data_IF_890347507313
#
_entry.id   IF_890347507313
#
_cell.length_a   1.000
_cell.length_b   1.000
_cell.length_c   1.000
_cell.angle_alpha   90.00
_cell.angle_beta   90.00
_cell.angle_gamma   90.00
#
_symmetry.space_group_name_H-M   'P 1'
#
loop_
_entity.id
_entity.type
_entity.pdbx_description
1 polymer ?
#
# COMPACT_ATOMS: atom_id res chain seq x y z
N UNK A 1 -14.96 -16.64 -6.95
CA UNK A 1 -15.57 -14.91 -6.66
C UNK A 1 -14.01 -13.79 -7.10
N UNK A 2 -14.49 -13.13 -8.50
CA UNK A 2 -13.15 -12.38 -7.86
C UNK A 2 -12.14 -11.80 -7.43
N UNK A 3 -11.24 -11.43 -6.95
CA UNK A 3 -10.44 -11.02 -6.24
C UNK A 3 -10.96 -9.24 -6.51
N UNK A 4 -10.79 -8.63 -5.37
CA UNK A 4 -10.65 -7.37 -5.28
C UNK A 4 -9.60 -6.51 -6.55
N UNK A 5 -8.59 -6.90 -6.86
CA UNK A 5 -7.99 -6.72 -7.79
C UNK A 5 -8.46 -6.25 -9.07
N UNK A 6 -9.62 -7.50 -9.23
CA UNK A 6 -10.06 -7.15 -10.46
C UNK A 6 -11.64 -5.97 -10.68
N UNK A 7 -10.93 -5.28 -9.95
CA UNK A 7 -12.20 -4.15 -9.94
C UNK A 7 -11.31 -2.70 -9.98
N UNK A 8 -10.19 -3.20 -9.95
CA UNK A 8 -8.88 -2.26 -10.18
C UNK A 8 -8.62 -1.80 -11.15
N UNK A 9 -8.90 -0.47 -11.89
CA UNK A 9 -8.30 -0.41 -13.02
C UNK A 9 -7.49 1.21 -13.57
N UNK A 10 -7.33 1.33 -12.27
CA UNK A 10 -6.55 2.63 -12.29
C UNK A 10 -5.57 2.93 -10.67
N UNK A 11 -5.08 3.96 -10.57
CA UNK A 11 -4.19 4.31 -8.95
C UNK A 11 -4.80 4.87 -7.82
N UNK A 12 -6.15 5.23 -8.45
CA UNK A 12 -6.85 6.05 -7.96
C UNK A 12 -8.55 4.73 -7.29
N UNK A 13 -8.07 4.01 -8.17
CA UNK A 13 -8.97 3.03 -7.90
C UNK A 13 -8.77 2.15 -6.38
N UNK A 14 -6.85 1.91 -6.37
CA UNK A 14 -6.52 1.24 -5.76
C UNK A 14 -6.60 1.82 -4.34
N UNK A 15 -6.46 2.99 -4.16
CA UNK A 15 -6.30 4.01 -3.18
C UNK A 15 -7.64 3.85 -2.52
N UNK A 16 -8.74 3.75 -3.41
CA UNK A 16 -9.98 3.56 -2.72
C UNK A 16 -10.46 2.05 -2.22
N UNK A 17 -10.39 1.09 -2.88
CA UNK A 17 -10.14 -0.34 -2.27
C UNK A 17 -9.26 -0.31 -0.75
N UNK A 18 -8.12 -0.02 -0.93
CA UNK A 18 -7.72 0.43 0.33
C UNK A 18 -8.22 0.68 1.75
N UNK A 19 -8.83 2.30 1.25
CA UNK A 19 -9.42 2.64 2.50
C UNK A 19 -10.82 1.99 3.07
N UNK A 20 -11.60 1.58 1.82
CA UNK A 20 -12.78 0.66 2.44
C UNK A 20 -12.33 -0.80 2.60
N UNK A 21 -11.46 -1.51 2.29
CA UNK A 21 -10.77 -2.73 3.62
C UNK A 21 -10.20 -1.83 4.54
N UNK A 22 -9.63 -0.78 5.02
CA UNK A 22 -10.00 -0.37 6.41
C UNK A 22 -10.33 -0.23 6.82
N UNK A 23 -11.81 0.61 6.21
CA UNK A 23 -12.63 1.01 7.28
C UNK A 23 -13.68 -0.08 7.55
N UNK A 24 -13.95 -1.12 6.58
CA UNK A 24 -14.03 -2.32 7.12
C UNK A 24 -13.93 -2.95 8.52
N UNK A 25 -12.17 -2.79 8.78
CA UNK A 25 -11.33 -3.04 9.81
C UNK A 25 -11.48 -2.51 10.73
N UNK A 26 -12.37 -1.31 10.62
CA UNK A 26 -12.47 -0.51 11.93
C UNK A 26 -11.17 0.22 12.09
N UNK A 27 -9.96 0.36 11.01
CA UNK A 27 -9.29 1.81 11.21
C UNK A 27 -10.05 3.16 10.53
N UNK A 28 -8.99 4.16 10.84
CA UNK A 28 -9.32 5.68 11.06
C UNK A 28 -8.21 5.40 9.48
N UNK A 29 -8.63 6.65 8.61
CA UNK A 29 -7.83 6.32 7.12
C UNK A 29 -7.52 8.25 7.05
N UNK A 30 -6.43 8.58 6.76
CA UNK A 30 -6.05 9.80 6.01
C UNK A 30 -5.60 9.77 4.87
N UNK A 31 -5.98 10.52 3.87
CA UNK A 31 -5.25 10.65 2.60
C UNK A 31 -4.30 11.55 1.93
N UNK A 32 -3.11 11.54 1.22
CA UNK A 32 -2.24 12.32 0.44
C UNK A 32 -1.74 12.80 1.65
N UNK A 33 -1.13 12.43 3.00
CA UNK A 33 -0.50 13.15 4.09
C UNK A 33 1.05 13.17 3.32
N UNK A 34 1.03 15.08 3.86
CA UNK A 34 2.17 15.32 3.84
C UNK A 34 3.47 14.72 4.94
N UNK A 35 4.44 14.25 4.65
CA UNK A 35 5.43 13.73 5.89
C UNK A 35 6.54 14.48 5.61
N UNK A 36 7.36 14.83 4.07
CA UNK A 36 8.50 15.73 4.20
C UNK A 36 8.88 15.84 3.28
N UNK A 37 9.93 16.77 2.78
CA UNK A 37 10.31 16.81 1.23
C UNK A 37 11.43 15.55 1.04
N UNK A 38 11.52 15.31 0.30
CA UNK A 38 13.00 14.68 -0.41
C UNK A 38 13.70 15.57 -1.00
N UNK A 39 15.17 15.14 -0.93
CA UNK A 39 16.67 15.70 -0.78
C UNK A 39 16.36 16.62 -2.39
N UNK A 40 15.70 16.18 -3.21
CA UNK A 40 15.40 17.20 -4.60
C UNK A 40 14.26 18.41 -4.24
N UNK A 41 13.96 18.34 -3.00
CA UNK A 41 12.86 19.51 -2.56
C UNK A 41 11.19 19.01 -3.57
N UNK A 42 11.36 17.98 -3.91
CA UNK A 42 9.55 17.33 -4.25
C UNK A 42 9.43 16.52 -2.71
N UNK A 43 7.62 17.21 -2.81
CA UNK A 43 7.30 17.03 -1.84
C UNK A 43 6.98 14.81 -1.31
N UNK A 44 7.36 14.74 -0.35
CA UNK A 44 7.01 13.33 0.21
C UNK A 44 5.97 13.18 0.82
N UNK A 45 4.83 12.01 -0.18
CA UNK A 45 3.22 12.47 0.58
C UNK A 45 2.89 10.71 0.40
N UNK A 46 2.63 10.35 1.67
CA UNK A 46 2.15 8.70 1.59
C UNK A 46 0.95 9.03 1.27
N UNK A 47 0.60 7.85 0.17
CA UNK A 47 -1.10 7.62 -0.37
C UNK A 47 -2.18 7.36 0.54
N UNK A 48 -2.51 6.96 1.62
CA UNK A 48 -2.83 6.50 2.95
C UNK A 48 -2.51 6.31 4.01
N UNK A 49 -2.82 6.98 5.15
CA UNK A 49 -2.31 6.66 6.51
C UNK A 49 -3.20 5.68 7.26
N UNK A 50 -2.88 4.44 7.70
CA UNK A 50 -3.89 3.68 8.69
C UNK A 50 -3.95 3.86 9.90
N UNK A 51 -4.69 3.97 11.12
CA UNK A 51 -4.62 4.29 12.02
C UNK A 51 -5.19 3.66 12.98
N UNK A 52 -5.52 2.75 13.74
CA UNK A 52 -6.11 1.91 14.60
C UNK A 52 -6.37 2.97 15.98
N UNK A 53 -7.73 3.27 15.97
CA UNK A 53 -8.36 4.45 17.05
C UNK A 53 -8.20 3.98 18.40
N UNK A 54 -8.09 2.23 18.59
CA UNK A 54 -7.89 2.26 19.93
C UNK A 54 -6.21 2.01 20.80
N UNK A 55 -5.47 1.50 20.04
CA UNK A 55 -4.11 1.20 20.01
C UNK A 55 -3.41 2.19 19.94
N UNK A 56 -3.80 3.22 18.55
CA UNK A 56 -3.14 4.62 18.27
C UNK A 56 -2.05 3.50 17.37
N UNK A 57 -1.54 2.65 16.72
CA UNK A 57 -1.01 2.10 16.03
C UNK A 57 -1.09 2.42 14.60
N UNK A 58 -0.02 3.21 13.48
CA UNK A 58 -0.09 3.45 12.38
C UNK A 58 0.64 3.12 11.28
N UNK A 59 0.32 2.67 10.31
CA UNK A 59 0.71 2.54 8.95
C UNK A 59 0.59 3.40 7.76
N UNK A 60 1.90 3.12 7.10
CA UNK A 60 1.56 4.18 6.04
C UNK A 60 1.46 3.59 4.90
N UNK A 61 0.77 3.66 3.77
CA UNK A 61 0.24 2.70 2.61
C UNK A 61 0.34 3.69 1.20
N UNK A 62 1.49 2.78 0.53
CA UNK A 62 1.50 3.26 -0.93
C UNK A 62 1.27 2.29 -1.54
N UNK A 63 0.49 2.62 -2.68
CA UNK A 63 -0.34 1.99 -3.48
C UNK A 63 0.13 2.64 -5.23
N UNK A 64 0.43 1.28 -5.65
CA UNK A 64 1.21 1.09 -6.78
C UNK A 64 0.12 0.22 -8.08
N UNK A 65 -0.23 0.70 -8.89
CA UNK A 65 -0.93 -0.23 -10.10
C UNK A 65 -0.18 -0.24 -11.33
N UNK A 66 -0.39 -1.21 -11.93
CA UNK A 66 0.16 -1.39 -13.26
C UNK A 66 -0.74 -2.34 -13.90
N UNK A 67 -1.18 -1.55 -14.85
CA UNK A 67 -2.06 -2.47 -15.75
C UNK A 67 -1.62 -3.52 -16.89
N UNK A 68 -0.39 -2.57 -17.82
CA UNK A 68 -0.14 -3.64 -18.85
C UNK A 68 1.08 -3.14 -19.94
N UNK A 69 2.21 -3.28 -19.80
CA UNK A 69 2.87 -2.80 -20.02
C UNK A 69 4.01 -1.62 -19.86
N UNK A 70 3.57 -1.01 -18.76
CA UNK A 70 3.48 -0.15 -18.29
C UNK A 70 5.33 0.11 -17.62
N UNK A 71 5.67 1.04 -16.81
CA UNK A 71 6.80 1.40 -15.97
C UNK A 71 6.49 1.65 -14.73
N UNK A 72 5.74 0.98 -13.74
CA UNK A 72 5.94 1.20 -12.65
C UNK A 72 6.84 0.77 -12.13
N UNK A 73 6.67 -0.58 -12.40
CA UNK A 73 7.89 -1.29 -12.00
C UNK A 73 9.34 -0.88 -11.71
N UNK A 74 9.78 -0.04 -12.61
CA UNK A 74 10.92 0.82 -12.56
C UNK A 74 11.38 1.91 -11.16
N UNK A 75 10.05 2.32 -11.03
CA UNK A 75 9.61 3.04 -10.04
C UNK A 75 9.96 2.36 -8.49
N UNK A 76 9.73 0.81 -8.40
CA UNK A 76 9.40 0.17 -7.25
C UNK A 76 10.58 0.44 -6.54
N UNK A 77 11.57 0.12 -6.36
CA UNK A 77 12.81 0.08 -5.90
C UNK A 77 13.04 1.21 -5.20
N UNK A 78 12.94 2.09 -5.82
CA UNK A 78 12.80 3.93 -5.28
C UNK A 78 11.53 4.24 -4.13
N UNK A 79 10.50 3.59 -4.43
CA UNK A 79 9.19 3.44 -3.50
C UNK A 79 9.57 2.68 -2.20
N UNK A 80 10.23 1.35 -2.64
CA UNK A 80 10.90 1.09 -1.09
C UNK A 80 11.77 1.84 -0.30
N UNK A 81 12.80 2.57 -1.29
CA UNK A 81 13.46 3.37 -0.11
C UNK A 81 12.56 4.54 0.82
N UNK A 82 11.98 4.84 -0.08
CA UNK A 82 11.10 6.02 0.06
C UNK A 82 10.17 5.43 1.53
N UNK A 83 9.51 4.57 1.34
CA UNK A 83 8.99 3.72 2.75
C UNK A 83 10.17 3.99 3.84
N UNK A 84 11.16 3.17 3.89
CA UNK A 84 12.25 3.12 4.78
C UNK A 84 12.15 4.40 5.47
N UNK A 85 12.44 5.69 4.62
CA UNK A 85 12.58 7.28 5.30
C UNK A 85 11.61 7.43 6.01
N UNK A 86 9.93 7.01 5.99
CA UNK A 86 9.28 7.32 6.73
C UNK A 86 9.55 7.72 8.05
N UNK A 87 8.61 8.14 8.54
CA UNK A 87 8.86 8.11 10.63
C UNK A 87 7.97 7.23 11.32
N UNK A 88 7.19 6.62 10.22
CA UNK A 88 6.26 5.01 10.31
C UNK A 88 6.12 3.89 9.77
N UNK A 89 6.19 2.68 10.39
CA UNK A 89 6.18 1.43 8.91
C UNK A 89 5.43 2.16 8.05
N UNK A 90 6.01 1.23 6.84
CA UNK A 90 5.49 1.18 5.33
C UNK A 90 4.95 0.42 4.67
N UNK A 91 4.04 0.36 4.03
CA UNK A 91 3.71 -1.05 3.11
C UNK A 91 3.62 -0.52 1.53
N UNK A 92 3.64 -1.58 0.79
CA UNK A 92 3.32 -0.81 -1.02
C UNK A 92 2.07 -2.03 -1.01
N UNK A 93 1.00 -1.66 -1.67
CA UNK A 93 -0.44 -2.33 -1.88
C UNK A 93 -0.19 -2.59 -3.07
N UNK A 94 -0.01 -3.44 -3.65
CA UNK A 94 0.23 -3.40 -5.63
C UNK A 94 -1.02 -4.07 -6.53
N UNK A 95 -1.80 -4.29 -7.28
CA UNK A 95 -2.21 -4.41 -7.48
C UNK A 95 -2.40 -4.20 -9.65
N UNK A 96 -3.00 -4.98 -10.30
CA UNK A 96 -2.92 -5.06 -11.45
C UNK A 96 -1.76 -6.15 -12.81
N UNK A 97 -2.49 -6.27 -13.88
CA UNK A 97 -1.76 -7.55 -14.47
C UNK A 97 -0.17 -7.15 -15.03
N UNK A 98 0.05 -6.25 -14.71
CA UNK A 98 1.37 -5.64 -15.49
C UNK A 98 2.78 -5.97 -14.69
N UNK A 99 2.94 -6.37 -13.79
CA UNK A 99 3.76 -6.84 -12.45
C UNK A 99 3.76 -8.20 -13.58
N UNK A 100 5.03 -8.28 -13.45
CA UNK A 100 5.92 -9.64 -13.31
C UNK A 100 5.81 -10.37 -12.55
N UNK A 101 6.06 -12.18 -12.80
CA UNK A 101 6.51 -12.71 -11.54
C UNK A 101 7.87 -12.66 -10.96
N UNK A 102 8.31 -12.36 -11.60
CA UNK A 102 10.06 -11.79 -10.91
C UNK A 102 9.76 -10.50 -9.74
N UNK A 103 9.10 -9.40 -10.35
CA UNK A 103 8.96 -8.22 -9.26
C UNK A 103 7.75 -8.34 -8.32
N UNK A 104 6.98 -9.38 -8.61
CA UNK A 104 5.89 -9.60 -7.61
C UNK A 104 6.78 -10.27 -6.61
N UNK A 105 7.56 -11.33 -6.70
CA UNK A 105 8.31 -12.10 -6.02
C UNK A 105 9.58 -11.29 -4.87
N UNK A 106 10.25 -10.17 -5.66
CA UNK A 106 10.98 -9.46 -5.29
C UNK A 106 9.88 -8.53 -4.20
N UNK A 107 9.00 -8.05 -4.47
CA UNK A 107 8.25 -6.75 -3.84
C UNK A 107 7.94 -7.88 -2.62
N UNK A 108 7.41 -9.41 -2.51
CA UNK A 108 6.84 -9.71 -2.05
C UNK A 108 8.34 -10.31 -0.38
N UNK A 109 8.93 -10.16 -1.31
CA UNK A 109 10.63 -10.61 -0.16
C UNK A 109 11.13 -9.50 0.37
N UNK A 110 10.23 -8.39 0.22
CA UNK A 110 10.98 -7.27 0.94
C UNK A 110 10.43 -7.36 2.10
N UNK A 111 9.20 -8.11 2.68
CA UNK A 111 8.12 -8.02 3.52
C UNK A 111 7.34 -6.73 4.06
N UNK A 112 8.14 -5.71 2.69
CA UNK A 112 7.23 -4.37 2.98
C UNK A 112 5.70 -4.04 1.63
N UNK A 113 5.47 -5.19 1.30
CA UNK A 113 4.74 -5.18 -0.15
C UNK A 113 3.80 -6.35 0.01
N UNK A 114 2.28 -5.98 -0.31
CA UNK A 114 1.47 -7.16 -0.19
C UNK A 114 0.98 -7.07 -1.46
N UNK A 115 -0.01 -7.63 -2.02
CA UNK A 115 -0.75 -8.20 -3.64
C UNK A 115 -2.70 -7.37 -2.84
N UNK A 116 -3.42 -6.62 -3.18
CA UNK A 116 -4.34 -6.29 -2.75
C UNK A 116 -5.31 -7.53 -2.23
N UNK A 117 -5.42 -8.09 -3.08
CA UNK A 117 -6.22 -9.99 -2.68
C UNK A 117 -5.83 -10.03 -1.63
N UNK A 118 -4.62 -10.08 -0.76
CA UNK A 118 -3.54 -10.37 0.30
C UNK A 118 -4.07 -9.43 1.70
N UNK A 119 -4.47 -7.65 1.14
CA UNK A 119 -4.28 -6.68 2.03
C UNK A 119 -4.78 -7.49 3.65
N UNK A 120 -6.52 -7.74 3.58
CA UNK A 120 -6.71 -7.84 4.65
C UNK A 120 -6.48 -8.59 5.46
N UNK A 121 -5.90 -9.83 5.31
CA UNK A 121 -5.52 -10.58 6.58
C UNK A 121 -4.20 -10.16 7.02
N UNK A 122 -3.26 -9.25 5.61
CA UNK A 122 -2.24 -9.10 6.02
C UNK A 122 -2.24 -7.44 7.38
N UNK A 123 -3.26 -7.00 7.39
CA UNK A 123 -4.04 -5.57 8.51
C UNK A 123 -4.05 -5.99 9.69
N UNK A 124 -5.10 -7.29 9.58
CA UNK A 124 -5.35 -8.20 10.67
C UNK A 124 -4.27 -8.48 11.60
N UNK A 125 -3.17 -9.31 10.32
CA UNK A 125 -1.83 -9.50 11.39
C UNK A 125 -1.16 -8.14 12.03
N UNK A 126 -0.71 -6.96 11.33
CA UNK A 126 0.07 -6.16 12.16
C UNK A 126 -0.83 -4.90 12.91
N UNK A 127 -2.01 -4.99 12.82
CA UNK A 127 -2.94 -4.21 13.69
C UNK A 127 -3.50 -4.86 15.25
N UNK A 128 -3.00 -6.11 15.09
CA UNK A 128 -4.08 -7.41 16.27
C UNK A 128 -4.87 -7.94 16.23
N UNK A 129 -5.37 -7.35 14.90
CA UNK A 129 -7.19 -7.28 14.79
C UNK A 129 -7.58 -9.28 14.73
N UNK A 130 -8.61 -9.36 15.25
CA UNK A 130 -8.87 -10.78 15.13
C UNK A 130 -8.79 -11.52 13.68
N UNK A 131 -8.46 -12.44 13.10
CA UNK A 131 -8.44 -13.23 12.43
C UNK A 131 -8.80 -14.06 11.30
N UNK A 132 -10.14 -14.09 11.66
CA UNK A 132 -11.43 -15.24 11.32
C UNK A 132 -12.26 -14.09 10.49
#
# INVERSE_FOLDING_TARGET
MPGKANAVKAGDDLVKEVIKIATKLGLETKEQFHVARRIWGANRNIDVILIDPKSRKTLGVECKFQGGGGSAEEKIPATIQDIDAWPIPGLVVFAGEGFTANMKSFLISTGKAVELDELEPWLRLFFGLPLD
#
